data_IF_702128950411
#
_entry.id   IF_702128950411
#
_cell.length_a   1.000
_cell.length_b   1.000
_cell.length_c   1.000
_cell.angle_alpha   90.00
_cell.angle_beta   90.00
_cell.angle_gamma   90.00
#
_symmetry.space_group_name_H-M   'P 1'
#
loop_
_entity.id
_entity.type
_entity.pdbx_description
1 polymer ?
#
# COMPACT_ATOMS: atom_id res chain seq x y z
N UNK A 1 -12.98 -28.45 -4.66
CA UNK A 1 -12.68 -27.31 -5.64
C UNK A 1 -11.93 -26.24 -4.99
N UNK A 2 -10.68 -26.29 -4.75
CA UNK A 2 -9.86 -25.28 -3.61
C UNK A 2 -9.39 -24.29 -4.27
N UNK A 3 -10.36 -23.07 -4.02
CA UNK A 3 -9.79 -21.49 -4.93
C UNK A 3 -8.75 -21.21 -4.23
N UNK A 4 -7.96 -21.21 -4.56
CA UNK A 4 -6.27 -21.11 -5.20
C UNK A 4 -5.99 -19.49 -4.89
N UNK A 5 -5.94 -19.08 -4.26
CA UNK A 5 -5.76 -17.36 -3.81
C UNK A 5 -4.56 -16.99 -4.64
N UNK A 6 -4.58 -16.30 -5.97
CA UNK A 6 -3.11 -15.71 -6.61
C UNK A 6 -3.20 -14.68 -6.74
N UNK A 7 -3.59 -14.02 -5.65
CA UNK A 7 -3.39 -12.07 -6.12
C UNK A 7 -2.44 -12.02 -5.30
N UNK A 8 -1.30 -10.97 -6.08
CA UNK A 8 -0.02 -10.94 -5.94
C UNK A 8 -0.22 -9.31 -5.11
N UNK A 9 -0.69 -9.24 -3.64
CA UNK A 9 -0.50 -8.02 -2.76
C UNK A 9 0.61 -7.39 -2.11
N UNK A 10 1.87 -7.94 -2.23
CA UNK A 10 3.20 -7.52 -2.20
C UNK A 10 3.35 -5.60 -2.09
N UNK A 11 3.14 -4.57 -3.19
CA UNK A 11 3.53 -3.61 -2.85
C UNK A 11 2.43 -2.53 -2.91
N UNK A 12 2.28 -1.64 -2.05
CA UNK A 12 1.18 -0.25 -2.03
C UNK A 12 1.55 0.70 -2.92
N UNK A 13 2.59 1.13 -2.67
CA UNK A 13 3.42 2.19 -3.52
C UNK A 13 5.29 1.70 -3.69
N UNK A 14 5.54 2.40 -4.55
CA UNK A 14 7.09 2.83 -4.47
C UNK A 14 7.28 4.14 -4.50
N UNK A 15 8.00 5.19 -3.70
CA UNK A 15 8.39 6.73 -3.88
C UNK A 15 10.10 6.50 -3.63
N UNK A 16 10.02 7.91 -4.42
CA UNK A 16 11.63 7.67 -4.95
C UNK A 16 11.49 9.56 -4.89
N UNK A 17 12.17 10.27 -3.08
CA UNK A 17 11.95 11.65 -2.83
C UNK A 17 13.35 11.61 -2.55
N UNK A 18 13.47 13.27 -2.88
CA UNK A 18 14.81 13.87 -3.02
C UNK A 18 15.55 13.74 -1.48
N UNK A 19 16.80 14.55 -1.76
CA UNK A 19 17.44 14.61 0.18
C UNK A 19 16.24 16.08 0.71
N UNK A 20 15.51 16.77 -0.19
CA UNK A 20 14.73 17.69 0.85
C UNK A 20 13.14 16.99 1.31
N UNK A 21 13.09 15.85 0.72
CA UNK A 21 11.76 15.43 0.84
C UNK A 21 10.62 15.49 -0.26
N UNK A 22 10.76 16.21 -1.55
CA UNK A 22 10.27 16.22 -2.24
C UNK A 22 10.20 15.15 -2.97
N UNK A 23 9.05 14.92 -3.76
CA UNK A 23 8.43 14.15 -5.09
C UNK A 23 9.05 13.86 -5.80
N UNK A 24 10.39 13.18 -6.19
CA UNK A 24 10.92 12.74 -7.69
C UNK A 24 10.09 11.57 -8.74
N UNK A 25 9.43 10.44 -8.12
CA UNK A 25 8.60 9.62 -8.77
C UNK A 25 7.58 9.09 -7.50
N UNK A 26 6.54 9.11 -7.28
CA UNK A 26 5.60 8.26 -6.85
C UNK A 26 4.83 7.33 -7.80
N UNK A 27 4.38 6.22 -7.21
CA UNK A 27 3.51 5.25 -7.59
C UNK A 27 2.93 4.80 -6.73
N UNK A 28 1.60 4.44 -6.58
CA UNK A 28 0.56 4.21 -5.96
C UNK A 28 -0.46 3.08 -6.63
N UNK A 29 -0.17 1.78 -6.16
CA UNK A 29 -0.81 0.49 -6.93
C UNK A 29 -1.78 0.54 -5.91
N UNK A 30 -3.15 -0.22 -6.63
CA UNK A 30 -4.10 -0.24 -6.67
C UNK A 30 -4.42 -1.98 -6.91
N UNK A 31 -4.54 -2.99 -5.58
CA UNK A 31 -4.75 -4.23 -6.37
C UNK A 31 -5.74 -4.26 -7.30
N UNK A 32 -5.63 -5.08 -8.50
CA UNK A 32 -6.53 -4.89 -9.62
C UNK A 32 -7.27 -5.97 -9.32
N UNK A 33 -7.39 -6.94 -8.94
CA UNK A 33 -8.35 -8.26 -8.76
C UNK A 33 -9.21 -7.86 -7.37
N UNK A 34 -8.85 -7.35 -6.35
CA UNK A 34 -10.07 -6.29 -5.28
C UNK A 34 -11.21 -6.64 -6.01
N UNK A 35 -11.48 -5.71 -7.16
CA UNK A 35 -12.57 -5.56 -7.68
C UNK A 35 -13.46 -6.61 -8.67
N UNK A 36 -12.74 -7.47 -8.95
CA UNK A 36 -13.37 -8.70 -9.93
C UNK A 36 -13.83 -9.49 -8.61
N UNK A 37 -13.30 -9.87 -8.06
CA UNK A 37 -13.82 -10.78 -6.77
C UNK A 37 -15.23 -10.21 -6.29
N UNK A 38 -15.29 -8.86 -5.81
CA UNK A 38 -16.26 -8.42 -5.58
C UNK A 38 -17.71 -8.31 -7.06
N UNK A 39 -17.52 -8.21 -8.09
CA UNK A 39 -18.23 -7.93 -9.25
C UNK A 39 -18.71 -9.08 -9.38
N UNK A 40 -18.37 -10.01 -9.36
CA UNK A 40 -18.95 -11.38 -10.07
C UNK A 40 -19.38 -12.07 -8.34
N UNK A 41 -19.52 -12.22 -7.39
CA UNK A 41 -20.07 -12.46 -6.12
C UNK A 41 -21.06 -12.28 -6.11
N UNK A 42 -22.28 -13.36 -5.99
CA UNK A 42 -23.26 -12.82 -5.61
C UNK A 42 -23.41 -12.31 -3.85
N UNK A 43 -24.82 -11.33 -3.35
CA UNK A 43 -24.65 -10.78 -2.44
C UNK A 43 -24.79 -12.14 -1.11
N UNK A 44 -24.82 -12.89 -1.01
CA UNK A 44 -24.40 -13.47 -0.14
C UNK A 44 -23.10 -14.20 0.22
N UNK A 45 -21.97 -13.95 -1.07
CA UNK A 45 -20.70 -14.09 -0.93
C UNK A 45 -19.84 -13.17 -0.55
N UNK A 46 -20.47 -12.07 -1.17
CA UNK A 46 -19.82 -10.04 -0.50
C UNK A 46 -19.43 -10.64 0.77
N UNK A 47 -20.58 -10.44 2.09
CA UNK A 47 -20.16 -10.78 3.24
C UNK A 47 -19.24 -11.94 3.72
N UNK A 48 -18.91 -13.00 3.17
CA UNK A 48 -18.36 -14.52 3.54
C UNK A 48 -17.00 -13.94 3.37
N UNK A 49 -16.51 -13.07 1.88
CA UNK A 49 -15.27 -12.74 2.06
C UNK A 49 -14.72 -11.53 2.09
N UNK A 50 -15.39 -10.07 2.85
CA UNK A 50 -15.17 -10.01 3.93
C UNK A 50 -14.99 -9.93 5.06
N UNK A 51 -14.93 -11.27 5.54
CA UNK A 51 -15.24 -11.71 6.93
C UNK A 51 -13.93 -12.52 7.29
N UNK A 52 -13.26 -13.01 6.37
CA UNK A 52 -12.27 -14.26 6.05
C UNK A 52 -11.23 -13.32 5.07
N UNK A 53 -11.40 -12.57 4.46
CA UNK A 53 -10.50 -12.00 3.87
C UNK A 53 -10.51 -10.61 3.40
N UNK A 54 -10.26 -9.33 4.65
CA UNK A 54 -10.51 -8.40 5.02
C UNK A 54 -9.41 -7.61 3.66
N UNK A 55 -8.55 -8.15 3.40
CA UNK A 55 -7.51 -7.41 2.57
C UNK A 55 -8.33 -7.35 0.95
N UNK A 56 -8.76 -8.01 0.72
CA UNK A 56 -9.76 -8.30 -1.21
C UNK A 56 -10.85 -7.18 -1.04
N UNK A 57 -11.31 -6.14 -0.06
CA UNK A 57 -12.46 -5.13 -0.05
C UNK A 57 -10.78 -4.10 0.40
N UNK A 58 -9.81 -3.90 0.57
CA UNK A 58 -8.96 -2.60 0.74
C UNK A 58 -8.56 -2.23 -0.67
N UNK A 59 -9.51 -1.05 -0.31
CA UNK A 59 -9.41 0.10 -1.18
C UNK A 59 -8.14 0.76 -0.55
N UNK A 60 -7.13 0.59 -1.95
CA UNK A 60 -6.04 1.79 -1.24
C UNK A 60 -6.23 3.15 -0.23
N UNK A 61 -5.64 3.14 0.63
CA UNK A 61 -6.36 4.22 1.60
C UNK A 61 -5.26 5.40 1.12
N UNK A 62 -4.37 5.08 0.24
CA UNK A 62 -3.38 6.63 -0.32
C UNK A 62 -4.33 6.98 -1.59
N UNK A 63 -4.92 6.72 -1.80
CA UNK A 63 -6.31 7.31 -3.20
C UNK A 63 -5.72 8.83 -3.88
N UNK A 64 -6.04 9.51 -2.68
CA UNK A 64 -5.69 11.07 -2.82
C UNK A 64 -4.72 11.56 -2.77
N UNK A 65 -4.21 12.57 -3.92
CA UNK A 65 -2.92 13.65 -3.54
C UNK A 65 -2.54 14.34 -2.22
N UNK A 66 -3.99 14.53 -1.92
CA UNK A 66 -3.36 14.88 -0.15
C UNK A 66 -2.94 14.13 0.64
N UNK A 67 -3.38 12.96 0.63
CA UNK A 67 -3.12 11.71 1.40
C UNK A 67 -1.68 11.42 1.36
N UNK A 68 -1.45 10.87 -0.25
CA UNK A 68 0.06 10.51 -0.64
C UNK A 68 0.89 11.65 -0.09
N UNK A 69 0.54 13.10 -0.22
CA UNK A 69 1.57 13.69 0.25
C UNK A 69 2.18 14.10 1.83
N UNK A 70 0.56 13.82 2.37
CA UNK A 70 1.06 13.65 4.04
C UNK A 70 1.73 12.52 4.41
N UNK A 71 1.27 10.97 3.85
CA UNK A 71 2.34 10.36 3.62
C UNK A 71 4.06 10.08 3.60
N UNK A 72 4.07 10.72 2.66
CA UNK A 72 5.54 10.88 1.51
C UNK A 72 5.92 11.82 3.09
N UNK A 73 5.58 12.63 3.49
CA UNK A 73 6.54 13.65 3.92
C UNK A 73 6.45 13.06 5.64
N UNK A 74 5.21 12.19 6.09
CA UNK A 74 5.77 11.32 7.46
C UNK A 74 6.99 10.22 6.85
N UNK A 75 7.02 9.80 5.74
CA UNK A 75 7.50 8.66 6.08
C UNK A 75 8.96 8.91 5.93
N UNK A 76 9.40 10.11 5.04
CA UNK A 76 10.18 11.07 5.09
C UNK A 76 11.09 11.44 6.77
N UNK A 77 10.03 12.53 7.81
CA UNK A 77 10.61 12.47 8.50
C UNK A 77 11.04 11.12 9.49
N UNK A 78 10.13 9.99 9.34
CA UNK A 78 10.72 8.99 10.05
C UNK A 78 12.02 8.14 9.61
N UNK A 79 11.98 8.29 7.88
CA UNK A 79 13.39 7.14 8.13
C UNK A 79 14.84 8.32 8.11
N UNK A 80 14.45 9.76 7.94
CA UNK A 80 15.63 10.60 8.32
C UNK A 80 15.93 10.15 9.64
N UNK A 81 15.56 9.86 10.66
CA UNK A 81 15.64 9.45 11.90
C UNK A 81 15.78 8.36 12.44
N UNK A 82 15.80 7.10 11.37
CA UNK A 82 15.23 5.31 11.52
C UNK A 82 16.89 4.63 11.62
N UNK A 83 17.44 3.87 12.41
CA UNK A 83 18.43 3.59 12.53
C UNK A 83 17.96 1.96 11.77
N UNK A 84 18.30 1.51 10.55
CA UNK A 84 17.68 0.62 9.84
C UNK A 84 17.22 0.68 8.69
N UNK A 85 16.78 -0.20 7.64
CA UNK A 85 16.34 0.18 6.30
C UNK A 85 14.78 -0.30 6.13
N UNK A 86 14.16 -0.93 7.21
CA UNK A 86 12.44 -0.90 7.30
C UNK A 86 12.08 -0.40 8.45
N UNK A 87 10.87 0.72 8.30
CA UNK A 87 10.12 0.88 9.43
C UNK A 87 8.48 0.55 8.95
N UNK A 88 7.99 0.53 10.30
CA UNK A 88 6.27 0.43 10.42
C UNK A 88 6.31 1.24 10.33
N UNK A 89 4.83 2.28 9.47
CA UNK A 89 4.68 3.39 9.27
C UNK A 89 2.77 3.39 9.00
N UNK A 90 2.06 3.34 10.08
CA UNK A 90 0.72 3.46 9.72
C UNK A 90 0.00 2.00 9.12
N UNK A 91 0.05 1.19 10.02
CA UNK A 91 0.22 -0.32 8.78
C UNK A 91 0.83 -0.74 7.93
N UNK A 92 1.99 0.03 7.20
CA UNK A 92 2.61 -0.05 6.22
C UNK A 92 4.06 -0.53 6.89
N UNK A 93 4.33 -1.47 5.98
CA UNK A 93 5.79 -2.23 6.23
C UNK A 93 6.59 -1.03 5.37
N UNK A 94 7.68 -0.36 5.08
CA UNK A 94 8.27 0.43 4.37
C UNK A 94 9.78 0.10 4.62
N UNK A 95 9.71 -0.20 3.54
CA UNK A 95 11.94 -0.66 3.36
C UNK A 95 12.36 0.77 2.65
N UNK A 96 13.33 1.09 3.02
CA UNK A 96 14.11 2.06 2.28
C UNK A 96 15.36 2.08 2.38
N UNK A 97 15.91 2.76 1.47
CA UNK A 97 17.34 3.51 1.54
C UNK A 97 17.82 4.71 0.92
N UNK A 98 18.40 5.24 2.25
CA UNK A 98 19.18 6.50 2.11
C UNK A 98 20.62 6.32 0.65
N UNK A 99 20.68 6.71 -0.37
CA UNK A 99 22.05 6.90 -0.51
C UNK A 99 22.35 8.39 -0.70
N UNK A 100 23.55 8.70 -0.16
CA UNK A 100 24.24 9.58 -0.01
C UNK A 100 25.47 9.62 -0.37
N UNK A 101 25.40 9.88 -1.87
CA UNK A 101 26.55 10.11 -2.56
C UNK A 101 27.37 11.91 -2.54
#
# INVERSE_FOLDING_TARGET
>A
MTFNNLTLYTTSAVLILDTEGNRVIAKYYQPPHAASFLSTATPAQQNAVANTTPQLSAKNPLATLKDQRAFEKAIFDKTKRATGDIVLYDSHLVLFKASLD
#
